data_IF_893284311316
#
_entry.id   IF_893284311316
#
_cell.length_a   1.000
_cell.length_b   1.000
_cell.length_c   1.000
_cell.angle_alpha   90.00
_cell.angle_beta   90.00
_cell.angle_gamma   90.00
#
_symmetry.space_group_name_H-M   'P 1'
#
loop_
_entity.id
_entity.type
_entity.pdbx_description
1 polymer ?
#
# COMPACT_ATOMS: atom_id res chain seq x y z
N UNK A 1 8.51 -12.10 20.50
CA UNK A 1 7.60 -13.48 19.97
C UNK A 1 7.48 -12.81 19.06
N UNK A 2 7.79 -13.76 17.68
CA UNK A 2 7.54 -13.06 16.37
C UNK A 2 6.68 -14.06 15.87
N UNK A 3 5.64 -13.88 15.49
CA UNK A 3 4.23 -14.74 14.88
C UNK A 3 4.46 -14.40 13.31
N UNK A 4 4.33 -14.94 12.29
CA UNK A 4 4.02 -15.34 11.30
C UNK A 4 2.79 -15.90 10.50
N UNK A 5 2.30 -14.40 9.78
CA UNK A 5 0.77 -14.92 8.98
C UNK A 5 0.63 -15.37 7.72
N UNK A 6 0.84 -15.91 7.12
CA UNK A 6 0.65 -16.50 6.26
C UNK A 6 -0.74 -16.36 4.73
N UNK A 7 -1.00 -16.05 3.74
CA UNK A 7 -2.06 -15.88 3.21
C UNK A 7 -2.37 -15.74 1.73
N UNK A 8 -2.58 -16.59 0.87
CA UNK A 8 -2.37 -16.81 -0.21
C UNK A 8 -3.75 -16.14 -1.51
N UNK A 9 -3.94 -15.70 -2.07
CA UNK A 9 -5.01 -15.31 -3.14
C UNK A 9 -4.77 -15.02 -4.65
N UNK A 10 -5.64 -15.66 -5.58
CA UNK A 10 -5.38 -16.31 -6.43
C UNK A 10 -6.36 -14.06 -7.15
N UNK A 11 -5.37 -13.38 -8.10
CA UNK A 11 -5.73 -12.72 -8.34
C UNK A 11 -5.94 -12.77 -9.77
N UNK A 12 -6.86 -12.05 -10.27
CA UNK A 12 -6.92 -11.91 -12.38
C UNK A 12 -6.04 -10.84 -12.83
N UNK A 13 -5.43 -9.96 -11.97
CA UNK A 13 -4.55 -9.06 -12.30
C UNK A 13 -3.13 -9.68 -13.00
N UNK A 14 -2.66 -8.85 -13.76
CA UNK A 14 -0.81 -9.28 -13.90
C UNK A 14 -0.37 -8.92 -12.79
N UNK A 15 1.05 -9.71 -12.50
CA UNK A 15 1.98 -9.47 -11.22
C UNK A 15 2.34 -7.93 -11.21
N UNK A 16 2.87 -7.68 -12.45
CA UNK A 16 3.32 -6.47 -13.02
C UNK A 16 2.24 -4.96 -12.50
N UNK A 17 1.32 -5.04 -12.74
CA UNK A 17 0.04 -4.38 -12.32
C UNK A 17 -0.14 -4.16 -10.78
N UNK A 18 -0.12 -5.66 -10.45
CA UNK A 18 -0.47 -5.62 -9.15
C UNK A 18 1.18 -4.95 -8.55
N UNK A 19 2.25 -5.47 -8.42
CA UNK A 19 3.50 -4.77 -7.92
C UNK A 19 3.57 -3.01 -8.16
N UNK A 20 3.13 -2.84 -8.95
CA UNK A 20 2.74 -1.25 -9.56
C UNK A 20 1.70 -0.55 -8.79
N UNK A 21 0.96 -1.30 -8.39
CA UNK A 21 -0.40 -0.52 -7.63
C UNK A 21 0.36 -0.72 -6.07
N UNK A 22 0.96 -1.46 -5.80
CA UNK A 22 1.45 -1.54 -4.08
C UNK A 22 2.83 -0.69 -4.26
N UNK A 23 3.66 -0.45 -5.03
CA UNK A 23 4.23 0.55 -5.12
C UNK A 23 3.97 2.08 -4.98
N UNK A 24 3.31 2.18 -5.83
CA UNK A 24 2.17 3.72 -5.94
C UNK A 24 1.07 3.73 -4.95
N UNK A 25 1.05 2.88 -4.28
CA UNK A 25 0.00 2.72 -3.09
C UNK A 25 -0.14 4.12 -2.42
N UNK A 26 0.60 4.90 -2.18
CA UNK A 26 0.77 6.53 -1.72
C UNK A 26 -0.51 7.07 -2.34
N UNK A 27 -0.72 7.23 -3.73
CA UNK A 27 -1.36 8.07 -5.04
C UNK A 27 -2.72 7.17 -5.02
N UNK A 28 -2.09 5.74 -5.12
CA UNK A 28 -3.70 4.86 -5.85
C UNK A 28 -4.59 4.54 -4.84
N UNK A 29 -4.15 3.90 -3.38
CA UNK A 29 -4.86 3.46 -2.80
C UNK A 29 -5.96 4.18 -1.54
N UNK A 30 -5.86 5.70 -1.73
CA UNK A 30 -7.09 6.70 -1.59
C UNK A 30 -8.04 6.87 -2.59
N UNK A 31 -7.11 6.57 -3.84
CA UNK A 31 -8.49 6.66 -4.55
C UNK A 31 -9.03 5.37 -4.89
N UNK A 32 -8.56 4.36 -4.85
CA UNK A 32 -9.25 3.02 -5.43
C UNK A 32 -10.10 2.63 -4.15
N UNK A 33 -9.54 2.59 -3.15
CA UNK A 33 -9.93 1.90 -1.50
C UNK A 33 -10.43 3.27 -0.65
N UNK A 34 -11.19 4.05 -1.19
CA UNK A 34 -11.36 5.51 0.00
C UNK A 34 -12.31 4.99 1.22
N UNK A 35 -12.53 4.07 1.38
CA UNK A 35 -13.28 3.69 2.30
C UNK A 35 -12.30 2.98 3.41
N UNK A 36 -11.26 2.38 3.09
CA UNK A 36 -10.00 1.79 3.51
C UNK A 36 -9.19 2.63 3.87
N UNK A 37 -8.96 3.53 3.14
CA UNK A 37 -7.39 4.23 3.35
C UNK A 37 -8.01 5.84 2.95
N UNK A 38 -8.38 6.63 3.96
CA UNK A 38 -8.20 8.29 3.91
C UNK A 38 -7.52 9.06 3.26
N UNK A 39 -6.15 8.80 3.87
CA UNK A 39 -4.98 9.56 3.18
C UNK A 39 -3.38 8.43 3.21
N UNK A 40 -2.70 8.94 2.94
CA UNK A 40 -1.27 8.51 2.63
C UNK A 40 -0.76 9.49 2.42
N UNK A 41 0.36 9.35 3.39
CA UNK A 41 1.31 11.01 3.16
C UNK A 41 2.83 10.79 3.14
N UNK A 42 3.67 11.08 2.19
CA UNK A 42 5.46 10.72 2.42
C UNK A 42 5.34 11.71 3.58
N UNK A 43 6.20 11.41 4.75
CA UNK A 43 7.07 12.19 5.31
C UNK A 43 8.27 12.74 4.91
N UNK A 44 9.17 11.58 5.12
CA UNK A 44 10.35 11.73 4.26
C UNK A 44 10.74 10.75 2.55
N UNK A 45 11.59 11.00 1.99
CA UNK A 45 12.32 10.18 1.27
C UNK A 45 10.96 10.13 -0.07
N UNK A 46 10.52 9.28 -1.36
CA UNK A 46 9.85 8.70 -2.17
C UNK A 46 8.82 8.58 -2.54
N UNK A 47 8.37 7.89 -0.98
CA UNK A 47 6.97 6.61 -1.23
C UNK A 47 7.03 5.48 -1.91
N UNK A 48 8.54 5.23 -2.08
CA UNK A 48 8.68 4.00 -2.78
C UNK A 48 9.48 2.91 -2.42
N UNK A 49 10.42 3.80 -2.05
CA UNK A 49 12.26 3.44 -1.58
C UNK A 49 12.76 2.80 -0.65
N UNK A 50 13.50 2.09 -0.20
CA UNK A 50 14.25 1.74 1.58
C UNK A 50 14.30 3.55 1.73
N UNK A 51 14.14 3.15 3.23
CA UNK A 51 13.99 3.87 4.16
C UNK A 51 12.87 5.58 4.01
N UNK A 52 12.42 5.06 2.85
CA UNK A 52 10.70 6.08 3.02
C UNK A 52 10.05 6.01 4.72
N UNK A 53 9.29 7.03 4.64
CA UNK A 53 8.52 6.99 5.84
C UNK A 53 7.17 7.54 5.18
N UNK A 54 6.05 6.95 5.50
CA UNK A 54 5.01 7.33 5.39
C UNK A 54 4.22 7.31 6.49
N UNK A 55 2.94 8.35 6.60
CA UNK A 55 1.80 8.37 7.28
C UNK A 55 0.54 7.95 7.00
N UNK A 56 0.27 6.77 7.21
CA UNK A 56 -1.60 6.02 6.63
C UNK A 56 -2.39 6.53 7.84
N UNK A 57 -3.39 7.08 7.52
CA UNK A 57 -4.81 7.07 8.13
C UNK A 57 -5.82 6.05 7.52
N UNK A 58 -6.27 5.25 7.93
CA UNK A 58 -7.34 4.03 7.44
C UNK A 58 -8.41 4.99 7.79
N UNK A 59 -9.88 4.14 7.30
CA UNK A 59 -10.90 4.19 7.18
C UNK A 59 -11.49 3.53 8.43
N UNK A 60 -12.24 4.24 9.59
CA UNK A 60 -13.17 3.20 10.50
C UNK A 60 -14.24 2.46 10.01
#
# INVERSE_FOLDING_TARGET
>A
MVATLKTEIELKSSADNLWKAISESTELFPKIFPDQYKSITIIEGDGKSVGTIREIKYGE
#
